data_IF_701631251608
#
_entry.id   IF_701631251608
#
_cell.length_a   1.000
_cell.length_b   1.000
_cell.length_c   1.000
_cell.angle_alpha   90.00
_cell.angle_beta   90.00
_cell.angle_gamma   90.00
#
_symmetry.space_group_name_H-M   'P 1'
#
loop_
_entity.id
_entity.type
_entity.pdbx_description
1 polymer ?
#
# COMPACT_ATOMS: atom_id res chain seq x y z
N UNK A 1 -3.68 25.10 -66.92
CA UNK A 1 -2.27 24.50 -67.22
C UNK A 1 -2.17 24.64 -65.48
N UNK A 2 -1.64 23.69 -64.86
CA UNK A 2 -1.72 23.69 -63.53
C UNK A 2 -0.34 24.36 -63.17
N UNK A 3 -0.56 25.15 -61.88
CA UNK A 3 0.40 25.14 -61.02
C UNK A 3 0.56 24.55 -59.20
N UNK A 4 0.87 23.38 -58.73
CA UNK A 4 0.40 22.72 -57.65
C UNK A 4 1.05 23.56 -56.38
N UNK A 5 0.12 23.62 -55.40
CA UNK A 5 0.16 24.32 -54.15
C UNK A 5 1.20 23.29 -53.65
N UNK A 6 2.46 23.76 -52.69
CA UNK A 6 2.81 23.01 -51.70
C UNK A 6 3.22 23.88 -50.82
N UNK A 7 1.86 23.32 -49.74
CA UNK A 7 1.70 24.56 -48.53
C UNK A 7 2.19 23.06 -47.13
N UNK A 8 4.07 23.41 -46.87
CA UNK A 8 4.72 23.07 -46.36
C UNK A 8 3.64 22.86 -44.53
N UNK A 9 3.01 21.97 -44.64
CA UNK A 9 1.86 21.98 -43.27
C UNK A 9 3.44 21.20 -41.95
N UNK A 10 3.62 22.27 -41.16
CA UNK A 10 4.32 21.98 -39.94
C UNK A 10 3.70 21.07 -38.82
N UNK A 11 3.38 19.68 -38.83
CA UNK A 11 3.30 19.12 -37.61
C UNK A 11 4.35 19.29 -36.55
N UNK A 12 3.54 19.84 -35.42
CA UNK A 12 4.12 19.96 -34.45
C UNK A 12 3.18 19.03 -33.32
N UNK A 13 4.40 18.28 -32.99
CA UNK A 13 3.77 16.81 -31.99
C UNK A 13 3.78 17.57 -30.83
N UNK A 14 2.75 18.19 -29.78
CA UNK A 14 2.85 18.48 -28.40
C UNK A 14 3.00 17.17 -27.82
N UNK A 15 3.94 17.43 -27.47
CA UNK A 15 4.76 15.78 -26.62
C UNK A 15 3.68 16.15 -24.84
N UNK A 16 1.85 15.92 -24.80
CA UNK A 16 1.46 16.07 -24.15
C UNK A 16 2.30 15.73 -22.97
N UNK A 17 3.18 16.20 -21.67
CA UNK A 17 3.66 15.58 -20.88
C UNK A 17 2.47 15.01 -19.98
N UNK A 18 2.94 13.56 -19.71
CA UNK A 18 2.39 12.51 -18.91
C UNK A 18 1.92 13.40 -17.40
N UNK A 19 1.23 13.91 -17.03
CA UNK A 19 0.19 14.58 -16.00
C UNK A 19 0.57 12.90 -14.98
N UNK A 20 1.56 13.54 -14.51
CA UNK A 20 1.39 12.40 -13.09
C UNK A 20 -0.22 12.32 -12.57
N UNK A 21 -0.83 11.57 -12.94
CA UNK A 21 -2.11 10.45 -12.15
C UNK A 21 -2.29 11.58 -11.16
N UNK A 22 -2.65 12.45 -10.84
CA UNK A 22 -2.87 12.75 -9.19
C UNK A 22 -4.15 12.43 -8.99
N UNK A 23 -3.71 11.81 -7.29
CA UNK A 23 -4.59 10.45 -6.69
C UNK A 23 -5.25 11.40 -6.25
N UNK A 24 -6.59 11.39 -6.01
CA UNK A 24 -7.66 11.16 -5.68
C UNK A 24 -8.11 10.79 -4.22
N UNK A 25 -7.49 11.78 -3.34
CA UNK A 25 -7.70 11.56 -1.76
C UNK A 25 -9.20 10.65 -0.88
N UNK A 26 -10.62 11.49 -1.86
CA UNK A 26 -12.23 10.92 -1.87
C UNK A 26 -11.82 9.47 -2.30
N UNK A 27 -11.07 9.27 -3.19
CA UNK A 27 -11.33 7.40 -3.48
C UNK A 27 -10.80 6.31 -2.93
N UNK A 28 -10.08 7.23 -1.56
CA UNK A 28 -9.42 6.31 -0.82
C UNK A 28 -10.41 4.98 -0.24
N UNK A 29 -9.74 3.77 -0.30
CA UNK A 29 -10.27 2.78 0.50
C UNK A 29 -9.11 2.45 1.28
N UNK A 30 -9.06 2.70 2.74
CA UNK A 30 -8.13 1.96 3.43
C UNK A 30 -8.43 0.96 4.15
N UNK A 31 -9.62 0.12 4.08
CA UNK A 31 -9.84 -1.26 4.59
C UNK A 31 -9.06 -2.16 3.11
N UNK A 32 -9.62 -1.75 1.78
CA UNK A 32 -8.98 -2.45 0.93
C UNK A 32 -7.52 -2.51 0.63
N UNK A 33 -7.13 -1.60 0.85
CA UNK A 33 -5.65 -1.19 1.24
C UNK A 33 -4.84 -2.90 1.94
N UNK A 34 -5.74 -2.40 3.33
CA UNK A 34 -5.24 -3.46 4.76
C UNK A 34 -6.02 -4.56 4.58
N UNK A 35 -6.62 -4.96 3.49
CA UNK A 35 -7.44 -6.63 3.09
C UNK A 35 -7.00 -7.06 1.87
N UNK A 36 -6.07 -6.08 1.17
CA UNK A 36 -5.36 -6.99 0.21
C UNK A 36 -6.47 -7.27 -1.09
N UNK A 37 -7.61 -6.03 -1.29
CA UNK A 37 -8.70 -6.06 -1.83
C UNK A 37 -7.96 -5.24 -2.99
N UNK A 38 -7.23 -4.32 -2.68
CA UNK A 38 -6.60 -3.30 -3.95
C UNK A 38 -5.63 -3.99 -5.10
N UNK A 39 -5.09 -3.15 -5.59
CA UNK A 39 -3.81 -3.61 -6.60
C UNK A 39 -2.62 -3.07 -6.05
N UNK A 40 -1.02 -3.61 -7.16
CA UNK A 40 -0.02 -2.87 -7.14
C UNK A 40 -0.46 -1.62 -7.20
N UNK A 41 -0.91 -1.05 -8.65
CA UNK A 41 -0.54 0.07 -8.70
C UNK A 41 -1.97 1.24 -8.11
N UNK A 42 -3.13 1.11 -7.61
CA UNK A 42 -3.77 1.45 -6.35
C UNK A 42 -3.04 1.79 -5.57
N UNK A 43 -1.82 0.58 -4.97
CA UNK A 43 -1.24 1.24 -3.91
C UNK A 43 -0.40 2.38 -4.13
N UNK A 44 0.64 1.88 -4.91
CA UNK A 44 1.79 3.17 -5.15
C UNK A 44 1.26 4.29 -5.71
N UNK A 45 0.35 4.55 -6.56
CA UNK A 45 -0.37 5.61 -6.92
C UNK A 45 -0.48 6.33 -5.23
N UNK A 46 -1.39 5.70 -4.32
CA UNK A 46 -1.80 6.28 -3.11
C UNK A 46 -0.51 6.21 -2.37
N UNK A 47 0.50 5.44 -2.28
CA UNK A 47 1.88 5.49 -1.79
C UNK A 47 3.10 7.35 -1.74
N UNK A 48 2.50 7.16 -3.25
CA UNK A 48 3.46 8.20 -4.06
C UNK A 48 3.05 9.67 -3.30
N UNK A 49 1.73 9.71 -3.32
CA UNK A 49 1.03 10.69 -3.44
C UNK A 49 0.88 11.07 -1.54
N UNK A 50 1.22 9.93 -1.10
CA UNK A 50 0.90 10.03 1.08
C UNK A 50 2.52 10.40 0.91
N UNK A 51 3.48 9.93 0.30
CA UNK A 51 5.24 10.73 0.69
C UNK A 51 5.54 11.68 -0.35
N UNK A 52 4.72 12.14 -1.15
CA UNK A 52 5.04 13.71 -2.07
C UNK A 52 4.53 14.59 -1.80
N UNK A 53 3.21 14.97 -1.49
CA UNK A 53 2.34 15.83 -1.24
C UNK A 53 1.86 16.44 0.28
N UNK A 54 2.88 17.82 0.26
CA UNK A 54 2.95 17.98 1.77
C UNK A 54 1.60 17.92 1.94
N UNK A 55 0.97 17.69 3.52
CA UNK A 55 0.07 17.23 4.11
C UNK A 55 -0.89 16.45 3.63
N UNK A 56 -0.64 15.34 2.72
CA UNK A 56 -1.41 14.63 2.31
C UNK A 56 -2.49 13.67 3.36
N UNK A 57 -1.63 13.62 4.08
CA UNK A 57 -2.40 12.47 5.93
C UNK A 57 -3.14 13.88 6.21
N UNK A 58 -2.67 15.02 6.46
CA UNK A 58 -3.40 15.94 7.00
C UNK A 58 -4.87 16.19 6.26
N UNK A 59 -4.95 16.38 4.61
CA UNK A 59 -6.06 15.75 4.23
C UNK A 59 -6.67 14.97 4.04
N UNK A 60 -6.64 13.62 4.37
CA UNK A 60 -7.19 12.22 4.89
C UNK A 60 -7.94 12.61 6.71
N UNK A 61 -7.32 13.87 7.07
CA UNK A 61 -7.75 14.02 8.80
C UNK A 61 -6.78 12.93 9.50
N UNK A 62 -5.36 12.29 9.32
CA UNK A 62 -4.72 11.76 9.59
C UNK A 62 -4.03 12.29 11.07
N UNK A 63 -3.82 11.87 11.83
CA UNK A 63 -2.22 12.16 12.64
C UNK A 63 -0.88 11.26 12.96
N UNK A 64 -0.05 11.77 12.33
CA UNK A 64 1.04 11.23 12.41
C UNK A 64 1.43 11.23 14.34
N UNK A 65 1.85 10.27 14.69
CA UNK A 65 2.23 9.63 15.85
C UNK A 65 3.15 8.89 16.14
N UNK A 66 3.85 9.46 17.14
CA UNK A 66 5.40 8.03 17.31
C UNK A 66 5.23 7.53 17.07
N UNK A 67 5.87 5.93 16.47
CA UNK A 67 5.40 4.80 16.86
C UNK A 67 6.88 4.01 17.81
N UNK A 68 7.68 4.48 18.08
CA UNK A 68 8.97 3.91 18.56
C UNK A 68 9.84 2.85 17.63
N UNK A 69 9.65 3.17 16.34
CA UNK A 69 9.78 2.09 15.50
C UNK A 69 10.35 3.27 14.38
N UNK A 70 11.72 3.27 13.88
CA UNK A 70 12.20 4.15 12.89
C UNK A 70 11.49 3.50 11.55
N UNK A 71 10.99 1.98 11.18
CA UNK A 71 10.96 1.33 10.06
C UNK A 71 9.01 1.32 9.83
N UNK A 72 8.23 2.31 11.10
CA UNK A 72 6.88 2.29 10.47
C UNK A 72 6.78 3.66 11.09
N UNK A 73 5.57 3.87 10.16
CA UNK A 73 5.32 5.20 10.22
C UNK A 73 4.09 5.10 11.18
N UNK A 74 3.19 5.74 11.72
CA UNK A 74 1.79 5.62 12.49
C UNK A 74 1.33 6.79 12.06
N UNK A 75 -0.52 6.43 12.05
CA UNK A 75 -1.34 7.78 12.41
C UNK A 75 -2.77 6.95 13.00
N UNK A 76 -3.11 8.22 13.77
CA UNK A 76 -3.91 8.03 14.59
C UNK A 76 -5.28 8.19 13.30
N UNK A 77 -6.41 8.03 12.62
CA UNK A 77 -7.51 8.14 12.02
C UNK A 77 -8.51 8.86 12.36
N UNK A 78 -8.86 9.57 12.02
CA UNK A 78 -10.18 10.71 12.20
C UNK A 78 -11.68 9.69 13.06
N UNK A 79 -11.43 8.64 12.57
CA UNK A 79 -12.78 7.85 12.63
C UNK A 79 -12.00 6.59 12.53
N UNK A 80 -12.69 5.31 13.50
CA UNK A 80 -11.81 3.90 13.56
C UNK A 80 -12.51 3.32 11.86
N UNK A 81 -11.24 2.61 11.52
CA UNK A 81 -11.52 2.05 10.48
C UNK A 81 -12.07 0.36 10.92
N UNK A 82 -12.81 -0.33 10.20
CA UNK A 82 -13.15 -2.05 10.00
C UNK A 82 -12.32 -2.59 9.37
N UNK A 83 -11.58 -3.63 9.70
CA UNK A 83 -10.53 -4.52 9.11
C UNK A 83 -10.67 -5.89 9.62
N UNK A 84 -10.75 -7.29 8.71
CA UNK A 84 -10.62 -8.25 9.52
C UNK A 84 -11.46 -8.91 10.42
N UNK A 85 -12.79 -8.06 10.40
CA UNK A 85 -13.89 -8.12 11.41
C UNK A 85 -13.30 -7.62 12.81
N UNK A 86 -12.47 -6.51 12.97
CA UNK A 86 -12.06 -5.84 14.53
C UNK A 86 -11.84 -4.00 13.63
N UNK A 87 -12.28 -3.35 14.82
CA UNK A 87 -12.30 -1.76 14.51
C UNK A 87 -10.80 -1.66 14.84
N UNK A 88 -10.38 -0.75 14.63
CA UNK A 88 -8.99 -0.11 15.00
C UNK A 88 -9.07 1.48 14.52
N UNK A 89 -8.71 2.40 15.54
CA UNK A 89 -8.17 3.98 15.33
C UNK A 89 -6.57 4.30 15.03
N UNK A 90 -5.75 3.11 14.36
CA UNK A 90 -4.20 3.39 14.28
C UNK A 90 -3.87 2.54 13.55
N UNK A 91 -3.08 3.02 12.75
CA UNK A 91 -3.07 2.26 11.41
C UNK A 91 -1.23 2.33 11.42
N UNK A 92 -0.10 1.70 11.13
CA UNK A 92 1.51 2.10 10.40
C UNK A 92 1.14 1.71 9.20
N UNK A 93 2.09 2.52 8.58
CA UNK A 93 2.99 1.84 7.32
C UNK A 93 3.89 1.37 7.46
N UNK A 94 4.92 0.15 7.03
CA UNK A 94 5.67 -0.21 6.20
C UNK A 94 5.90 0.36 5.61
N UNK A 95 7.46 0.00 4.74
CA UNK A 95 8.38 0.08 3.29
C UNK A 95 7.12 0.18 2.35
N UNK A 96 6.29 -1.32 2.41
CA UNK A 96 5.33 -1.77 1.35
C UNK A 96 4.10 -1.81 1.64
N UNK A 97 3.44 -1.42 2.51
CA UNK A 97 2.42 -1.40 2.59
C UNK A 97 1.29 -1.02 4.30
N UNK A 98 0.23 -0.56 4.40
CA UNK A 98 -0.47 -0.55 5.27
C UNK A 98 -0.70 -1.38 6.27
N UNK A 99 -0.74 -1.59 7.86
CA UNK A 99 -1.20 -2.14 8.53
C UNK A 99 -2.04 -2.10 9.73
N UNK A 100 -2.76 -2.28 9.99
CA UNK A 100 -3.95 -1.72 11.48
C UNK A 100 -3.26 -2.42 12.24
N UNK A 101 -3.34 -1.65 13.75
CA UNK A 101 -2.84 -2.01 15.17
C UNK A 101 -4.11 -2.24 16.18
N UNK A 102 -4.29 -3.54 15.70
CA UNK A 102 -5.26 -4.28 16.55
C UNK A 102 -4.89 -4.85 18.09
N UNK A 103 -5.64 -4.36 18.89
CA UNK A 103 -6.02 -4.50 20.23
C UNK A 103 -7.00 -5.56 20.39
N UNK A 104 -6.77 -6.47 21.44
CA UNK A 104 -7.81 -7.66 21.64
C UNK A 104 -7.85 -8.95 21.18
N UNK A 105 -7.10 -9.19 19.97
CA UNK A 105 -6.99 -10.29 19.19
C UNK A 105 -5.61 -10.40 19.07
N UNK A 106 -4.84 -11.64 19.59
CA UNK A 106 -3.46 -12.29 19.62
C UNK A 106 -3.32 -12.51 18.23
N UNK A 107 -2.00 -12.58 17.58
CA UNK A 107 -1.48 -12.64 16.24
C UNK A 107 -1.71 -14.06 15.79
N UNK A 108 -1.50 -14.92 16.73
CA UNK A 108 -1.30 -16.58 16.21
C UNK A 108 -2.97 -16.81 15.84
N UNK A 109 -4.05 -16.22 16.69
CA UNK A 109 -5.91 -16.38 16.71
C UNK A 109 -5.88 -15.94 15.39
N UNK A 110 -5.55 -14.50 15.28
CA UNK A 110 -5.77 -13.47 13.84
C UNK A 110 -5.38 -14.69 12.97
N UNK A 111 -4.25 -15.03 12.98
CA UNK A 111 -3.61 -15.51 11.69
C UNK A 111 -4.25 -17.16 11.36
N UNK A 112 -4.66 -17.71 12.19
CA UNK A 112 -5.48 -18.60 11.94
C UNK A 112 -6.67 -18.13 11.62
N UNK A 113 -7.51 -17.50 12.06
CA UNK A 113 -8.62 -16.48 11.08
C UNK A 113 -8.56 -16.21 9.78
N UNK A 114 -7.31 -15.58 9.27
CA UNK A 114 -7.35 -15.59 7.66
C UNK A 114 -6.45 -16.48 7.43
N UNK A 115 -6.24 -17.80 8.22
CA UNK A 115 -5.60 -18.84 7.45
C UNK A 115 -3.82 -18.10 6.63
N UNK A 116 -3.11 -17.06 8.18
CA UNK A 116 -1.81 -16.70 7.77
C UNK A 116 -0.96 -18.19 8.11
N UNK A 117 -0.24 -18.59 7.10
CA UNK A 117 0.81 -19.37 8.22
C UNK A 117 1.76 -19.05 8.52
N UNK A 118 2.27 -19.27 9.79
CA UNK A 118 3.17 -18.62 10.68
C UNK A 118 4.69 -18.94 10.36
N UNK A 119 5.55 -18.46 10.29
CA UNK A 119 6.78 -18.26 10.05
C UNK A 119 7.64 -18.32 11.20
N UNK A 120 7.12 -17.94 12.33
CA UNK A 120 7.46 -17.55 13.74
C UNK A 120 6.17 -17.10 14.18
N UNK A 121 6.19 -18.72 15.48
CA UNK A 121 5.06 -18.28 16.59
C UNK A 121 5.80 -19.12 18.10
N UNK A 122 6.25 -18.24 18.76
CA UNK A 122 6.52 -17.92 19.95
C UNK A 122 5.80 -17.01 20.85
N UNK A 123 5.80 -17.18 22.38
CA UNK A 123 5.12 -16.55 23.35
C UNK A 123 5.62 -15.06 22.85
N UNK A 124 6.12 -14.58 22.66
CA UNK A 124 6.95 -13.13 22.55
C UNK A 124 6.84 -12.67 20.88
N UNK A 125 6.49 -13.61 20.09
CA UNK A 125 6.83 -13.39 18.71
C UNK A 125 6.11 -14.03 17.99
N UNK A 126 5.60 -13.11 17.01
CA UNK A 126 4.54 -13.84 15.99
C UNK A 126 4.84 -13.08 14.04
N UNK A 127 5.45 -14.17 13.72
CA UNK A 127 5.27 -13.73 12.16
C UNK A 127 4.84 -14.88 11.08
N UNK A 128 3.82 -13.82 10.47
CA UNK A 128 3.55 -14.79 9.44
C UNK A 128 2.65 -13.91 8.32
N UNK A 129 3.03 -14.67 6.89
CA UNK A 129 2.92 -14.44 5.52
C UNK A 129 1.76 -15.07 5.14
N UNK A 130 1.31 -14.56 3.70
CA UNK A 130 0.09 -15.08 2.90
C UNK A 130 0.68 -14.61 1.49
N UNK A 131 0.66 -15.03 0.75
CA UNK A 131 0.85 -14.56 -0.58
C UNK A 131 -0.62 -14.33 -1.54
N UNK A 132 -1.03 -13.71 -1.56
CA UNK A 132 -2.98 -13.22 -2.48
C UNK A 132 -2.65 -13.25 -3.76
N UNK A 133 -1.72 -12.35 -4.82
CA UNK A 133 -1.39 -12.73 -5.63
C UNK A 133 0.06 -12.30 -5.88
N UNK A 134 0.49 -12.74 -6.94
CA UNK A 134 1.62 -12.85 -7.69
C UNK A 134 1.44 -13.02 -9.07
N UNK A 135 2.30 -11.88 -9.49
CA UNK A 135 2.67 -11.86 -10.92
C UNK A 135 3.65 -11.39 -11.79
N UNK A 136 3.97 -11.96 -12.58
CA UNK A 136 4.84 -11.55 -13.62
C UNK A 136 4.84 -11.19 -15.13
N UNK A 137 5.41 -10.28 -15.42
CA UNK A 137 5.29 -9.97 -16.50
C UNK A 137 6.39 -9.33 -17.51
N UNK A 138 7.15 -9.59 -18.75
CA UNK A 138 7.69 -9.54 -19.59
C UNK A 138 7.48 -8.53 -20.50
N UNK A 139 8.13 -7.12 -20.24
CA UNK A 139 7.83 -5.37 -21.42
C UNK A 139 8.82 -4.87 -21.75
N UNK A 140 9.04 -5.11 -22.74
CA UNK A 140 10.79 -4.07 -23.56
C UNK A 140 11.72 -4.73 -23.08
N UNK A 141 11.87 -6.04 -22.98
CA UNK A 141 13.20 -6.69 -22.11
C UNK A 141 13.03 -6.34 -20.75
N UNK A 142 12.44 -6.34 -20.25
CA UNK A 142 12.92 -5.93 -18.73
C UNK A 142 10.79 -6.89 -17.77
N UNK A 143 11.96 -7.70 -17.16
CA UNK A 143 10.92 -8.59 -16.31
C UNK A 143 10.13 -7.53 -14.93
N UNK A 144 8.55 -7.52 -14.57
CA UNK A 144 8.16 -6.56 -13.72
C UNK A 144 7.76 -8.26 -12.93
N UNK A 145 8.05 -7.75 -11.82
CA UNK A 145 7.16 -9.18 -10.66
C UNK A 145 6.48 -8.12 -9.53
N UNK A 146 5.32 -8.31 -9.31
CA UNK A 146 4.58 -7.92 -8.50
C UNK A 146 4.03 -9.41 -7.59
N UNK A 147 4.10 -8.75 -6.26
CA UNK A 147 2.99 -9.73 -5.00
C UNK A 147 3.14 -8.42 -3.89
N UNK A 148 1.17 -9.04 -3.77
CA UNK A 148 1.07 -8.49 -2.87
C UNK A 148 0.09 -10.00 -1.51
N UNK A 149 1.02 -9.60 -0.21
CA UNK A 149 1.12 -10.92 0.40
C UNK A 149 0.15 -9.92 1.95
N UNK A 150 -0.30 -10.74 2.33
CA UNK A 150 -1.23 -10.44 3.69
C UNK A 150 -0.15 -10.87 5.13
N UNK A 151 0.04 -10.30 5.72
CA UNK A 151 1.11 -10.35 7.12
C UNK A 151 0.51 -10.01 8.28
N UNK A 152 0.50 -10.50 9.45
CA UNK A 152 0.03 -10.80 10.58
C UNK A 152 1.46 -10.83 11.19
N UNK A 153 1.27 -10.47 12.45
CA UNK A 153 2.98 -10.05 13.07
C UNK A 153 2.85 -9.55 14.41
N UNK A 154 3.51 -9.48 15.00
CA UNK A 154 3.75 -8.89 16.57
C UNK A 154 5.48 -7.79 16.23
N UNK A 155 5.51 -6.39 17.00
CA UNK A 155 6.46 -5.65 17.26
C UNK A 155 6.70 -5.12 18.43
N UNK A 156 7.64 -5.50 19.20
CA UNK A 156 8.42 -4.63 20.06
C UNK A 156 7.78 -3.35 21.31
N UNK A 157 7.75 -2.71 19.78
CA UNK A 157 6.95 -1.45 19.83
C UNK A 157 6.02 -0.91 20.31
N UNK A 158 4.98 -1.48 19.77
CA UNK A 158 3.46 -2.31 20.10
C UNK A 158 2.86 -3.24 20.91
N UNK A 159 3.48 -3.40 21.98
CA UNK A 159 3.07 -4.18 22.87
C UNK A 159 2.06 -4.94 23.46
N UNK A 160 1.67 -6.26 23.18
CA UNK A 160 0.24 -6.92 23.16
C UNK A 160 -0.78 -6.11 22.22
N UNK A 161 -0.06 -5.48 21.04
CA UNK A 161 -1.01 -5.35 19.68
C UNK A 161 -0.49 -6.18 18.86
N UNK A 162 -1.42 -6.54 18.08
CA UNK A 162 -1.40 -7.24 16.66
C UNK A 162 -1.80 -6.41 15.38
N UNK A 163 -0.18 -6.93 14.90
CA UNK A 163 -0.29 -5.68 13.52
C UNK A 163 -0.47 -6.56 12.31
N UNK A 164 -1.88 -6.69 11.42
CA UNK A 164 -2.10 -7.16 10.30
C UNK A 164 -2.33 -6.20 9.19
N UNK A 165 -2.10 -6.64 7.70
CA UNK A 165 -2.33 -5.79 6.81
C UNK A 165 -1.36 -6.06 5.51
N UNK A 166 -2.04 -5.50 4.52
CA UNK A 166 -0.53 -5.95 3.23
C UNK A 166 0.23 -5.55 2.69
N UNK A 167 0.85 -6.35 2.13
CA UNK A 167 2.16 -5.68 1.06
C UNK A 167 1.75 -5.77 -0.14
N UNK A 168 2.49 -5.17 -0.87
CA UNK A 168 2.13 -4.52 -2.20
C UNK A 168 3.83 -4.18 -3.05
N UNK A 169 4.31 -5.13 -3.50
CA UNK A 169 5.96 -5.18 -3.95
C UNK A 169 5.62 -4.90 -5.24
N UNK A 170 6.51 -4.36 -5.89
CA UNK A 170 7.11 -4.12 -7.22
C UNK A 170 8.56 -4.08 -7.14
N UNK A 171 8.81 -5.41 -8.11
CA UNK A 171 10.33 -5.52 -8.58
C UNK A 171 10.45 -5.69 -9.95
N UNK A 172 12.04 -5.05 -9.99
CA UNK A 172 11.75 -5.06 -11.27
C UNK A 172 13.72 -6.31 -11.42
N UNK A 173 12.96 -7.24 -12.40
CA UNK A 173 14.05 -8.04 -12.61
C UNK A 173 15.62 -7.50 -14.16
N UNK A 174 16.04 -8.22 -14.01
CA UNK A 174 17.12 -8.12 -15.12
C UNK A 174 17.23 -8.44 -16.17
#
# INVERSE_FOLDING_TARGET
MHGLGRHLTLLVFLATPAMAETFDPSSLELAALIECRADVPAYNSFALWLGGEPGAAGTLGWKEVPSGNPFLRQYRLPAPVHVFRHETGTIVFTATGPMAVLDGIAAPELARQLGVPATVSSPDKFLGEKVMAERTEDSGGVTFATRIALSVSTVDTHPGQTLAGCSYALEIGD
#
